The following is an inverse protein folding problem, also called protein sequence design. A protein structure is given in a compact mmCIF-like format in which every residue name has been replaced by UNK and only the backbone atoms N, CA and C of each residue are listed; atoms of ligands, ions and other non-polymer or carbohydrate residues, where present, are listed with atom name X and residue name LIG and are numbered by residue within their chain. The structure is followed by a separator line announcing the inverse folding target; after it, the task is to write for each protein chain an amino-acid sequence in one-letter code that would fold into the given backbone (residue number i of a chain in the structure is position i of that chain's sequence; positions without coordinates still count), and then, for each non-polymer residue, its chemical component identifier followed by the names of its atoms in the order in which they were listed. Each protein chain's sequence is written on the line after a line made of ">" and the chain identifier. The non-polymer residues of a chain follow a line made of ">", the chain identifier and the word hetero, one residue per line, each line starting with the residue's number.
data_IF_356688347075
#
_entry.id   IF_356688347075
#
_cell.length_a   1.000
_cell.length_b   1.000
_cell.length_c   1.000
_cell.angle_alpha   90.00
_cell.angle_beta   90.00
_cell.angle_gamma   90.00
#
_symmetry.space_group_name_H-M   'P 1'
#
loop_
_entity.id
_entity.type
_entity.pdbx_description
1 polymer ?
#
# COMPACT_ATOMS: atom_id res chain seq x y z
N UNK A 1 27.84 -5.18 -6.82
CA UNK A 1 26.78 -5.34 -5.96
C UNK A 1 26.35 -6.37 -6.55
N UNK A 2 26.30 -7.47 -5.84
CA UNK A 2 25.44 -8.42 -6.00
C UNK A 2 24.12 -8.43 -5.44
N UNK A 3 23.19 -8.45 -6.92
CA UNK A 3 21.73 -8.82 -5.87
C UNK A 3 21.68 -9.50 -5.70
N UNK A 4 20.68 -10.20 -4.76
CA UNK A 4 20.26 -10.90 -3.42
C UNK A 4 19.08 -10.99 -4.41
N UNK A 5 19.06 -12.88 -4.92
CA UNK A 5 17.85 -12.95 -5.47
C UNK A 5 16.64 -13.10 -4.62
N UNK A 6 15.73 -12.90 -4.86
CA UNK A 6 14.49 -12.49 -3.87
C UNK A 6 13.82 -14.21 -3.19
N UNK A 7 13.78 -13.72 -2.21
CA UNK A 7 13.54 -15.18 -1.26
C UNK A 7 12.24 -16.09 -1.49
N UNK A 8 12.16 -17.23 -1.82
CA UNK A 8 11.15 -17.84 -1.88
C UNK A 8 10.39 -18.20 -0.88
N UNK A 9 9.17 -18.75 -0.91
CA UNK A 9 8.38 -19.88 -0.12
C UNK A 9 8.94 -20.57 1.12
N UNK A 10 10.03 -21.17 0.66
CA UNK A 10 10.64 -22.20 1.58
C UNK A 10 11.60 -21.33 2.11
N UNK A 11 11.86 -19.96 1.97
CA UNK A 11 13.17 -19.24 2.66
C UNK A 11 12.61 -18.32 3.37
N UNK A 12 11.06 -18.01 3.38
CA UNK A 12 10.34 -17.32 4.09
C UNK A 12 9.85 -18.68 5.31
N UNK A 13 9.47 -19.35 4.99
CA UNK A 13 9.38 -20.69 6.14
C UNK A 13 10.17 -20.73 6.54
N UNK A 14 11.51 -21.15 6.15
CA UNK A 14 13.03 -21.23 6.85
C UNK A 14 13.11 -19.71 7.78
N UNK A 15 13.49 -18.42 7.45
CA UNK A 15 12.96 -17.76 8.16
C UNK A 15 12.07 -17.16 9.32
N UNK A 16 10.90 -18.06 8.98
CA UNK A 16 10.43 -18.23 10.08
C UNK A 16 10.39 -18.73 11.43
N UNK A 17 11.11 -20.14 10.56
CA UNK A 17 11.69 -21.62 11.53
C UNK A 17 12.03 -20.68 12.58
N UNK A 18 13.34 -20.01 11.83
CA UNK A 18 14.81 -19.69 12.46
C UNK A 18 14.31 -18.22 13.39
N UNK A 19 13.51 -17.49 13.11
CA UNK A 19 12.93 -16.79 14.58
C UNK A 19 12.10 -16.73 15.03
N UNK A 20 11.08 -18.41 15.03
CA UNK A 20 10.73 -18.97 16.00
C UNK A 20 11.78 -19.45 17.00
N UNK A 21 12.57 -19.92 16.55
CA UNK A 21 13.55 -20.57 17.37
C UNK A 21 14.34 -19.90 18.28
N UNK A 22 14.68 -18.94 18.08
CA UNK A 22 15.07 -17.40 18.52
C UNK A 22 14.88 -16.66 19.47
N UNK A 23 12.88 -16.55 19.16
CA UNK A 23 12.32 -15.62 20.53
C UNK A 23 12.36 -14.73 19.05
N UNK A 24 12.77 -14.12 18.10
CA UNK A 24 12.71 -12.90 16.88
C UNK A 24 11.82 -13.06 16.47
N UNK A 25 10.72 -12.67 16.08
CA UNK A 25 9.35 -12.30 15.37
C UNK A 25 10.17 -11.11 14.61
N UNK A 26 11.32 -10.35 14.62
CA UNK A 26 11.84 -9.22 13.75
C UNK A 26 13.12 -9.97 12.90
N UNK A 27 12.83 -9.80 11.69
CA UNK A 27 14.15 -9.86 10.53
C UNK A 27 13.36 -10.81 9.74
N UNK A 28 13.66 -10.34 8.61
CA UNK A 28 13.29 -10.62 7.44
C UNK A 28 14.50 -10.16 6.42
N UNK A 29 14.51 -8.85 6.54
CA UNK A 29 15.84 -7.54 6.01
C UNK A 29 14.90 -6.38 6.99
N UNK A 30 16.35 -6.21 7.59
CA UNK A 30 16.06 -4.72 8.37
C UNK A 30 16.11 -3.71 7.60
N UNK A 31 15.97 -2.47 7.81
CA UNK A 31 16.37 -1.06 7.33
C UNK A 31 17.57 -1.10 7.68
N UNK A 32 18.49 -1.62 8.37
CA UNK A 32 20.30 -2.01 8.24
C UNK A 32 20.94 -2.28 7.17
N UNK A 33 19.93 -2.98 6.02
CA UNK A 33 20.50 -3.48 5.43
C UNK A 33 20.57 -2.92 4.11
N UNK A 34 20.06 -1.57 4.56
CA UNK A 34 20.59 -0.08 4.01
C UNK A 34 21.32 0.87 3.95
N UNK A 35 22.40 0.69 4.08
CA UNK A 35 23.71 1.99 4.45
C UNK A 35 23.40 3.20 4.90
N UNK A 36 22.38 3.95 3.66
CA UNK A 36 22.45 5.28 3.10
C UNK A 36 20.92 5.92 4.02
N UNK A 37 20.47 5.32 4.96
CA UNK A 37 19.03 5.41 5.63
C UNK A 37 17.93 6.13 4.62
N UNK A 38 17.91 5.37 3.30
CA UNK A 38 17.09 5.74 2.20
C UNK A 38 15.53 5.17 2.97
N UNK A 39 15.65 3.97 3.45
CA UNK A 39 14.56 3.13 4.19
C UNK A 39 15.16 3.25 5.72
N UNK A 40 13.80 3.94 6.38
CA UNK A 40 13.68 3.77 7.71
C UNK A 40 12.30 3.27 8.52
N UNK A 41 12.76 2.97 9.52
CA UNK A 41 11.31 2.19 10.49
C UNK A 41 11.26 3.69 11.09
N UNK A 42 9.29 3.96 11.05
CA UNK A 42 8.80 4.60 11.68
C UNK A 42 7.66 4.48 12.52
N UNK A 43 7.16 5.04 13.48
CA UNK A 43 6.02 5.00 14.15
C UNK A 43 5.21 6.08 14.08
N UNK A 44 3.35 5.62 13.80
CA UNK A 44 2.49 6.86 14.67
C UNK A 44 1.12 6.49 15.19
N UNK A 45 0.70 7.08 15.98
CA UNK A 45 -0.55 6.87 15.96
C UNK A 45 -1.45 6.32 15.70
N UNK A 46 -2.20 5.23 15.93
CA UNK A 46 -3.54 4.33 14.96
C UNK A 46 -4.82 5.50 15.25
N UNK A 47 -5.51 5.27 14.34
CA UNK A 47 -6.61 6.92 13.92
C UNK A 47 -7.94 5.88 14.52
N UNK A 48 -9.00 6.74 14.91
CA UNK A 48 -10.23 6.23 16.01
C UNK A 48 -10.06 6.47 17.27
N UNK A 49 -9.02 6.98 17.79
CA UNK A 49 -8.99 7.04 19.01
C UNK A 49 -8.30 5.91 20.04
N UNK A 50 -8.16 4.83 18.79
CA UNK A 50 -7.44 3.10 19.42
C UNK A 50 -6.23 3.42 20.48
N UNK A 51 -5.25 4.44 20.56
CA UNK A 51 -4.54 4.59 21.12
C UNK A 51 -3.32 3.95 21.12
N UNK A 52 -3.55 3.08 19.42
CA UNK A 52 -2.14 2.20 19.34
C UNK A 52 -1.14 3.01 18.64
N UNK A 53 0.20 2.16 18.94
CA UNK A 53 1.45 3.03 18.28
C UNK A 53 1.17 1.58 17.18
N UNK A 54 1.78 2.62 15.95
CA UNK A 54 1.45 1.52 14.37
C UNK A 54 2.82 1.96 13.54
N UNK A 55 3.74 0.06 13.50
CA UNK A 55 4.98 0.60 13.12
C UNK A 55 4.71 0.48 11.44
N UNK A 56 5.57 1.09 10.65
CA UNK A 56 6.10 0.76 9.17
C UNK A 56 7.66 1.14 8.94
N UNK A 57 7.75 0.24 7.62
CA UNK A 57 8.46 0.96 7.22
C UNK A 57 8.45 2.74 5.76
N UNK A 58 9.35 3.13 5.86
CA UNK A 58 9.34 4.15 5.33
C UNK A 58 10.67 4.79 3.97
N UNK A 59 10.46 5.59 3.35
CA UNK A 59 10.95 6.09 2.87
C UNK A 59 11.60 7.79 2.43
N UNK A 60 11.74 8.22 3.64
CA UNK A 60 11.70 9.61 4.05
C UNK A 60 12.71 10.28 3.15
N UNK A 61 11.64 11.26 2.64
CA UNK A 61 12.08 12.84 1.32
C UNK A 61 12.60 13.95 2.19
N UNK A 62 13.83 14.60 1.83
CA UNK A 62 13.99 15.93 2.47
C UNK A 62 12.57 16.93 1.92
N UNK A 63 12.64 16.74 0.58
CA UNK A 63 11.42 17.58 -0.12
C UNK A 63 9.72 16.68 0.09
N UNK A 64 9.09 17.46 -0.08
CA UNK A 64 7.44 16.88 0.07
C UNK A 64 7.82 16.39 -1.56
N UNK A 65 7.51 14.69 -1.79
CA UNK A 65 7.31 14.08 -2.87
C UNK A 65 5.66 14.19 -3.51
N UNK A 66 5.91 14.20 -4.84
CA UNK A 66 4.60 14.28 -5.61
C UNK A 66 3.38 13.35 -5.40
N UNK A 67 3.99 12.18 -4.82
CA UNK A 67 3.08 11.15 -4.61
C UNK A 67 3.38 10.11 -3.47
N UNK A 68 2.56 10.23 -2.29
CA UNK A 68 2.96 9.08 -1.47
C UNK A 68 2.26 7.26 -1.59
N UNK A 69 2.77 6.44 -1.98
CA UNK A 69 2.17 5.14 -2.02
C UNK A 69 2.30 4.81 -0.54
N UNK A 70 0.79 4.09 -0.03
CA UNK A 70 0.96 3.62 1.15
C UNK A 70 0.49 2.14 0.89
N UNK A 71 1.37 1.11 1.20
CA UNK A 71 1.64 -0.18 1.03
C UNK A 71 1.16 -0.90 2.56
N UNK A 72 -0.10 -1.65 2.39
CA UNK A 72 -0.91 -2.14 3.71
C UNK A 72 -0.61 -3.72 2.68
N UNK A 73 -0.03 -4.69 4.02
CA UNK A 73 1.19 -5.55 3.46
C UNK A 73 -0.32 -7.11 4.01
N UNK A 74 -0.07 -8.10 3.44
CA UNK A 74 -0.70 -9.24 3.29
C UNK A 74 -0.69 -9.93 4.85
N UNK A 75 -0.59 -11.53 4.71
CA UNK A 75 -0.94 -12.05 5.97
C UNK A 75 0.42 -13.35 6.30
N UNK A 76 1.65 -13.00 7.13
CA UNK A 76 1.98 -12.43 7.62
C UNK A 76 1.84 -10.54 7.24
N UNK A 77 1.95 -9.95 8.30
CA UNK A 77 2.11 -9.02 7.99
C UNK A 77 3.41 -8.30 8.10
N UNK A 78 4.31 -8.00 7.29
CA UNK A 78 5.85 -7.85 7.56
C UNK A 78 6.43 -6.63 6.53
N UNK A 79 6.97 -5.17 7.05
CA UNK A 79 6.85 -4.25 6.02
C UNK A 79 8.35 -4.82 5.16
N UNK A 80 9.08 -5.69 5.93
CA UNK A 80 10.81 -5.95 5.92
C UNK A 80 10.67 -6.56 4.29
N UNK A 81 9.33 -7.66 3.72
CA UNK A 81 9.26 -8.18 2.40
C UNK A 81 9.57 -6.68 1.36
N UNK A 82 9.00 -5.47 1.92
CA UNK A 82 8.77 -4.22 0.67
C UNK A 82 10.06 -3.41 0.62
N UNK A 83 10.98 -4.01 1.98
CA UNK A 83 12.65 -3.00 1.95
C UNK A 83 13.02 -2.93 0.18
N UNK A 84 13.25 -3.91 -0.63
CA UNK A 84 14.01 -3.80 -1.69
C UNK A 84 13.33 -3.06 -2.36
N UNK A 85 12.21 -3.26 -2.67
CA UNK A 85 11.42 -1.86 -3.12
C UNK A 85 11.11 -0.04 -2.97
N UNK A 86 11.58 -0.70 -1.49
CA UNK A 86 11.15 0.74 -1.07
C UNK A 86 12.75 1.50 -0.97
N UNK A 87 13.87 0.64 -1.45
CA UNK A 87 15.21 1.28 -1.56
C UNK A 87 15.40 1.65 -2.90
N UNK A 88 15.04 0.78 -4.25
CA UNK A 88 14.73 1.56 -4.83
C UNK A 88 13.77 2.31 -5.43
N UNK A 89 13.35 2.87 -5.33
CA UNK A 89 11.86 3.89 -5.38
C UNK A 89 12.47 4.95 -6.12
N UNK A 90 11.93 5.79 -7.04
CA UNK A 90 12.25 7.29 -7.61
C UNK A 90 12.17 8.30 -6.76
N UNK A 91 13.02 9.42 -6.45
CA UNK A 91 12.82 10.25 -5.40
C UNK A 91 11.68 11.18 -5.87
N UNK A 92 11.31 10.81 -6.66
CA UNK A 92 9.82 12.06 -6.79
C UNK A 92 8.57 11.44 -6.08
N UNK A 93 9.04 10.17 -5.57
CA UNK A 93 8.21 9.48 -4.71
C UNK A 93 8.18 9.22 -3.07
N UNK A 94 7.34 8.72 -2.33
CA UNK A 94 7.25 8.48 -0.95
C UNK A 94 6.47 7.57 -0.47
N UNK A 95 7.21 6.30 -0.14
CA UNK A 95 6.75 5.29 0.23
C UNK A 95 6.31 4.67 1.51
N UNK A 96 5.47 4.25 1.92
CA UNK A 96 5.11 3.65 3.75
C UNK A 96 4.50 2.17 3.52
N UNK A 97 5.12 1.36 3.65
CA UNK A 97 4.56 0.39 4.27
C UNK A 97 4.41 -0.30 5.59
N UNK A 98 3.13 -0.43 5.48
CA UNK A 98 2.60 -0.79 7.01
C UNK A 98 2.59 -2.46 7.67
N UNK A 99 3.32 -2.40 8.64
CA UNK A 99 3.08 -3.12 9.77
C UNK A 99 1.31 -3.80 11.07
N UNK A 100 0.73 -4.18 10.07
CA UNK A 100 -0.33 -4.13 10.91
C UNK A 100 -0.66 -4.57 12.00
N UNK A 101 -1.83 -3.86 12.73
CA UNK A 101 -2.22 -4.04 13.99
C UNK A 101 -2.44 -5.59 14.47
N UNK A 102 -1.23 -6.20 15.05
CA UNK A 102 -1.05 -7.77 15.99
C UNK A 102 -0.29 -8.12 15.41
N UNK A 103 1.04 -7.59 14.37
CA UNK A 103 2.35 -7.81 13.36
C UNK A 103 3.56 -7.20 14.04
N UNK A 104 4.56 -7.17 14.28
CA UNK A 104 6.39 -7.23 14.04
C UNK A 104 6.01 -5.90 15.31
N UNK A 105 6.18 -4.72 15.33
CA UNK A 105 6.29 -3.57 16.07
C UNK A 105 4.93 -3.20 16.68
N UNK A 106 4.05 -3.64 15.35
CA UNK A 106 2.58 -2.67 15.84
C UNK A 106 1.63 -3.39 16.88
N UNK A 107 1.45 -2.04 17.20
CA UNK A 107 0.31 -2.35 18.94
C UNK A 107 -1.49 -2.90 17.92
N UNK A 108 -1.75 -3.50 19.01
CA UNK A 108 -1.93 -4.08 19.99
C UNK A 108 -0.96 -5.34 19.49
N UNK A 109 0.00 -6.03 20.22
CA UNK A 109 0.45 -7.09 20.16
C UNK A 109 -0.74 -8.31 20.26
N UNK A 110 -1.86 -8.38 20.69
CA UNK A 110 -2.63 -9.47 20.10
C UNK A 110 -3.25 -9.45 18.86
N UNK A 111 -3.68 -10.17 18.64
CA UNK A 111 -4.78 -11.07 17.63
C UNK A 111 -5.96 -9.76 17.08
N UNK A 112 -5.97 -9.05 16.53
CA UNK A 112 -6.85 -7.84 15.25
C UNK A 112 -7.69 -8.43 14.30
N UNK A 113 -8.33 -9.90 14.49
CA UNK A 113 -8.85 -10.26 13.53
C UNK A 113 -10.27 -9.08 12.63
N UNK A 114 -10.92 -8.06 13.07
CA UNK A 114 -11.37 -7.53 12.22
C UNK A 114 -10.71 -6.34 11.34
N UNK A 115 -11.29 -6.68 9.97
CA UNK A 115 -10.75 -5.30 9.20
C UNK A 115 -11.20 -4.30 8.95
N UNK A 116 -12.24 -3.93 9.45
CA UNK A 116 -12.46 -2.42 9.60
C UNK A 116 -12.22 -1.52 10.75
N UNK A 117 -11.57 -2.49 11.73
CA UNK A 117 -11.03 -1.93 12.80
C UNK A 117 -8.94 -1.37 12.51
N UNK A 118 -9.14 -2.63 12.00
CA UNK A 118 -7.52 -2.27 11.17
C UNK A 118 -7.45 -1.20 9.85
N UNK A 119 -8.38 -1.09 9.18
CA UNK A 119 -8.76 -0.39 8.29
C UNK A 119 -8.83 1.04 9.20
N UNK A 120 -9.43 1.04 10.59
CA UNK A 120 -9.51 2.40 10.89
C UNK A 120 -8.14 2.83 11.68
N UNK A 121 -7.60 2.09 12.62
CA UNK A 121 -6.45 2.30 12.66
C UNK A 121 -4.98 2.77 11.81
N UNK A 122 -5.27 2.16 10.37
CA UNK A 122 -4.53 2.58 9.56
C UNK A 122 -4.78 3.68 8.25
N UNK A 123 -5.95 4.31 8.81
CA UNK A 123 -6.50 6.21 8.20
C UNK A 123 -5.35 7.21 7.96
N UNK A 124 -4.84 6.86 9.13
CA UNK A 124 -3.95 8.41 9.35
C UNK A 124 -2.88 7.94 8.08
N UNK A 125 -2.83 6.81 7.65
CA UNK A 125 -1.32 7.11 6.23
C UNK A 125 -2.13 7.30 5.19
N UNK A 126 -3.15 8.00 4.94
CA UNK A 126 -4.35 8.61 4.02
C UNK A 126 -3.96 10.16 4.10
N UNK A 127 -3.58 10.35 5.04
CA UNK A 127 -3.02 12.09 5.55
C UNK A 127 -1.91 12.48 3.69
N UNK A 128 -2.30 13.51 3.55
CA UNK A 128 -1.42 13.89 2.48
C UNK A 128 -0.84 15.45 2.58
N UNK A 129 0.28 15.27 2.36
CA UNK A 129 0.43 16.77 2.75
C UNK A 129 -0.06 17.84 1.52
N UNK A 130 0.35 19.43 1.66
CA UNK A 130 -0.19 20.37 0.31
C UNK A 130 0.62 19.57 -0.56
N UNK A 131 -0.09 19.85 -1.98
CA UNK A 131 0.37 19.48 -3.22
C UNK A 131 0.82 17.99 -3.42
N UNK A 132 0.75 16.66 -2.34
CA UNK A 132 1.29 15.09 -2.57
C UNK A 132 -0.10 14.71 -2.89
N UNK A 133 -0.33 13.41 -3.33
CA UNK A 133 -1.38 12.57 -3.90
C UNK A 133 -1.20 11.51 -3.47
N UNK A 134 -2.17 10.85 -2.76
CA UNK A 134 -1.94 9.29 -2.72
C UNK A 134 -1.98 8.07 -3.29
N UNK A 135 -1.31 7.03 -3.32
CA UNK A 135 -2.00 5.82 -4.07
C UNK A 135 -1.81 4.50 -2.63
N UNK A 136 -3.16 4.20 -2.76
CA UNK A 136 -3.61 3.15 -1.57
C UNK A 136 -2.88 1.64 -2.05
N UNK A 137 -2.19 1.05 -1.60
CA UNK A 137 -1.90 -0.12 -2.19
C UNK A 137 -2.26 -1.57 -1.10
N UNK A 138 -3.23 -2.20 -1.55
CA UNK A 138 -3.41 -3.82 -0.48
C UNK A 138 -3.09 -4.95 -1.37
N UNK A 139 -2.00 -5.53 -0.60
CA UNK A 139 -1.35 -6.72 -0.62
C UNK A 139 -2.35 -7.88 -0.21
N UNK A 140 -3.01 -9.16 -0.89
CA UNK A 140 -3.01 -10.45 -0.56
C UNK A 140 -3.77 -9.70 0.27
N UNK A 141 -3.94 -10.23 2.00
CA UNK A 141 -5.36 -10.00 2.93
C UNK A 141 -5.01 -8.46 3.02
N UNK A 142 -4.39 -7.57 2.84
CA UNK A 142 -4.14 -6.06 3.21
C UNK A 142 -5.14 -5.43 1.83
N UNK A 143 -5.64 -6.32 1.05
CA UNK A 143 -6.55 -5.80 -0.34
C UNK A 143 -8.20 -5.78 0.16
N UNK A 144 -8.29 -6.42 1.34
CA UNK A 144 -9.93 -5.97 1.81
C UNK A 144 -10.06 -5.10 3.01
N UNK A 145 -8.78 -4.79 3.67
CA UNK A 145 -8.61 -3.83 4.37
C UNK A 145 -8.25 -2.56 3.57
N UNK A 146 -7.11 -2.33 2.76
CA UNK A 146 -7.28 -0.86 1.72
C UNK A 146 -9.06 -0.74 0.72
N UNK A 147 -9.87 -1.44 0.69
CA UNK A 147 -10.70 -1.35 0.38
C UNK A 147 -11.46 -0.41 1.20
N UNK A 148 -11.41 -1.23 2.70
CA UNK A 148 -12.35 -0.49 3.50
C UNK A 148 -11.54 1.02 3.93
N UNK A 149 -10.40 1.20 3.97
CA UNK A 149 -9.90 2.78 3.64
C UNK A 149 -10.13 3.78 2.94
N UNK A 150 -10.03 2.83 1.64
CA UNK A 150 -10.08 4.09 0.72
C UNK A 150 -11.88 4.34 1.11
N UNK A 151 -12.77 3.03 1.32
CA UNK A 151 -14.62 3.86 1.55
C UNK A 151 -14.55 4.90 2.42
N UNK A 152 -13.45 4.56 3.32
CA UNK A 152 -14.03 5.84 4.42
C UNK A 152 -12.70 7.48 4.44
N UNK A 153 -12.28 7.42 3.24
CA UNK A 153 -11.06 8.31 2.41
C UNK A 153 -12.57 9.28 2.12
N UNK A 154 -11.77 10.73 2.58
CA UNK A 154 -12.41 11.44 2.35
C UNK A 154 -12.14 11.47 0.26
N UNK A 155 -12.65 11.77 -0.37
CA UNK A 155 -12.60 11.19 -1.62
C UNK A 155 -11.55 12.23 -2.43
N UNK A 156 -11.39 13.63 -1.90
CA UNK A 156 -10.53 13.81 -3.04
C UNK A 156 -9.27 13.80 -2.58
N UNK A 157 -8.62 12.80 -1.43
CA UNK A 157 -7.41 12.64 -1.06
C UNK A 157 -6.79 11.51 -1.54
N UNK A 158 -7.85 10.29 -2.33
CA UNK A 158 -7.00 9.23 -2.48
C UNK A 158 -7.00 9.37 -4.12
N UNK A 159 -5.57 9.16 -4.84
CA UNK A 159 -6.02 9.60 -6.13
C UNK A 159 -6.10 8.06 -7.15
N UNK A 160 -5.98 6.79 -6.51
CA UNK A 160 -5.81 5.53 -6.80
C UNK A 160 -6.07 4.39 -5.43
N UNK A 161 -6.57 3.25 -5.92
CA UNK A 161 -6.71 2.18 -5.06
C UNK A 161 -6.47 1.05 -6.04
N UNK A 162 -4.87 0.59 -5.88
CA UNK A 162 -4.11 -1.12 -6.16
C UNK A 162 -4.55 -2.40 -5.57
N UNK A 163 -5.29 -3.43 -6.09
CA UNK A 163 -5.18 -4.63 -4.70
C UNK A 163 -3.92 -5.35 -6.01
N UNK A 164 -2.80 -5.59 -5.27
CA UNK A 164 -1.90 -6.86 -5.83
C UNK A 164 -2.06 -8.24 -5.16
N UNK A 165 -2.36 -9.11 -5.89
CA UNK A 165 -3.15 -10.52 -5.41
C UNK A 165 -3.77 -10.71 -3.97
N UNK A 166 -4.70 -9.70 -4.60
CA UNK A 166 -5.97 -9.93 -3.71
C UNK A 166 -6.64 -11.27 -2.84
N UNK A 167 -6.55 -11.39 -1.54
CA UNK A 167 -7.41 -12.43 -0.82
C UNK A 167 -8.10 -11.61 -0.13
N UNK A 168 -9.72 -13.18 -0.77
CA UNK A 168 -11.21 -12.38 -0.92
C UNK A 168 -11.61 -13.53 -0.32
N UNK A 169 -11.08 -14.24 0.63
CA UNK A 169 -12.33 -15.29 1.81
C UNK A 169 -11.60 -16.94 1.15
N UNK A 170 -11.33 -16.99 0.00
CA UNK A 170 -10.83 -18.96 -0.79
C UNK A 170 -9.44 -18.62 -0.89
N UNK A 171 -8.57 -19.60 -0.08
CA UNK A 171 -6.99 -20.09 -0.37
C UNK A 171 -7.44 -20.91 -1.65
N UNK A 172 -5.96 -21.05 -2.27
CA UNK A 172 -5.48 -21.97 -3.13
C UNK A 172 -4.68 -22.85 -2.62
N UNK A 173 -4.55 -23.54 -3.64
CA UNK A 173 -3.88 -25.29 -2.73
C UNK A 173 -2.72 -24.99 -1.35
N UNK A 174 -1.91 -24.15 -2.15
CA UNK A 174 -0.98 -24.06 -1.09
C UNK A 174 -0.72 -23.55 0.28
N UNK A 175 -2.31 -22.53 0.23
CA UNK A 175 -2.92 -21.85 1.26
C UNK A 175 -2.97 -22.43 2.27
N UNK A 176 -4.18 -23.08 1.48
CA UNK A 176 -5.39 -24.21 1.96
C UNK A 176 -4.23 -25.34 3.24
N UNK A 177 -2.96 -25.73 2.64
CA UNK A 177 -2.41 -26.75 2.91
C UNK A 177 -1.74 -26.10 4.51
N UNK A 178 -0.53 -24.85 4.16
CA UNK A 178 -0.39 -24.53 5.30
C UNK A 178 -1.26 -23.82 6.42
N UNK A 179 -2.92 -23.20 6.11
CA UNK A 179 -3.89 -23.14 6.92
C UNK A 179 -3.98 -24.18 8.07
N UNK A 180 -3.95 -25.19 7.03
CA UNK A 180 -4.49 -26.91 7.88
C UNK A 180 -3.23 -27.30 8.48
N UNK A 181 -2.09 -27.48 8.14
CA UNK A 181 -0.81 -27.51 8.90
C UNK A 181 -1.27 -26.61 10.22
N UNK A 182 -1.15 -24.90 10.16
CA UNK A 182 -0.94 -24.33 10.93
C UNK A 182 -2.11 -24.20 12.08
N UNK A 183 -2.66 -24.61 11.60
CA UNK A 183 -4.25 -24.69 12.67
C UNK A 183 -4.31 -25.73 13.59
N UNK A 184 -3.11 -26.80 13.37
CA UNK A 184 -3.17 -27.68 14.20
C UNK A 184 -1.73 -27.61 14.93
N UNK A 185 -1.36 -26.89 14.62
CA UNK A 185 0.31 -26.17 15.32
C UNK A 185 0.19 -24.63 15.77
N UNK A 186 -1.12 -24.07 16.09
CA UNK A 186 -1.46 -23.19 16.23
C UNK A 186 -0.62 -22.19 18.17
N UNK A 187 -0.37 -23.67 18.98
CA UNK A 187 0.01 -22.96 19.79
C UNK A 187 1.68 -23.24 19.64
N UNK A 188 2.45 -23.65 19.29
CA UNK A 188 3.79 -24.04 18.72
C UNK A 188 4.28 -23.24 17.71
N UNK A 189 3.40 -22.75 17.07
CA UNK A 189 3.97 -21.60 15.75
C UNK A 189 4.34 -19.84 16.75
N UNK A 190 4.93 -19.42 15.61
CA UNK A 190 5.02 -17.90 16.18
C UNK A 190 3.67 -17.31 16.69
N UNK A 191 4.06 -16.01 16.72
CA UNK A 191 2.80 -15.40 17.35
C UNK A 191 2.12 -14.51 15.78
N UNK A 192 3.25 -14.23 14.90
CA UNK A 192 2.69 -13.42 13.63
C UNK A 192 2.28 -14.58 12.70
N UNK A 193 2.82 -15.66 12.77
CA UNK A 193 2.14 -17.10 11.83
C UNK A 193 0.79 -17.24 12.46
N UNK A 194 0.65 -17.18 13.65
CA UNK A 194 -0.98 -17.63 14.50
C UNK A 194 -1.89 -16.88 13.78
N UNK A 195 -1.46 -15.69 13.88
CA UNK A 195 -2.20 -14.15 13.49
C UNK A 195 -2.62 -14.34 11.81
N UNK A 196 -1.48 -14.55 11.08
CA UNK A 196 -1.81 -14.92 9.93
C UNK A 196 -2.83 -15.96 9.56
N UNK A 197 -2.69 -17.32 10.33
CA UNK A 197 -3.70 -18.42 10.19
C UNK A 197 -4.99 -18.07 10.50
N UNK A 198 -5.34 -17.42 11.42
CA UNK A 198 -6.15 -16.77 12.18
C UNK A 198 -6.81 -15.87 11.22
N UNK A 199 -6.46 -15.28 10.52
CA UNK A 199 -6.97 -13.54 10.00
C UNK A 199 -7.42 -14.36 8.87
N UNK A 200 -6.91 -15.21 7.76
CA UNK A 200 -7.05 -15.80 6.43
C UNK A 200 -8.11 -16.83 7.00
N UNK A 201 -8.26 -17.88 7.71
CA UNK A 201 -9.40 -18.59 7.92
C UNK A 201 -10.46 -17.87 8.17
N UNK A 202 -10.86 -16.54 9.01
CA UNK A 202 -11.82 -15.67 9.67
C UNK A 202 -12.10 -14.51 8.31
N UNK A 203 -10.84 -14.10 7.38
CA UNK A 203 -12.04 -13.40 6.29
C UNK A 203 -13.32 -13.07 6.14
N UNK A 204 -13.83 -14.50 5.44
CA UNK A 204 -14.70 -14.61 4.64
C UNK A 204 -15.94 -14.30 5.18
N UNK A 205 -16.50 -14.21 6.69
CA UNK A 205 -17.64 -13.75 7.12
C UNK A 205 -17.96 -11.78 6.90
N UNK A 206 -16.16 -11.16 6.58
CA UNK A 206 -16.51 -9.57 6.87
C UNK A 206 -16.58 -8.96 5.10
N UNK A 207 -16.42 -10.16 4.30
CA UNK A 207 -16.63 -9.29 3.27
C UNK A 207 -17.69 -8.66 2.68
N UNK A 208 -18.58 -9.04 2.98
CA UNK A 208 -20.01 -8.32 2.51
C UNK A 208 -19.75 -6.56 2.63
N UNK A 209 -19.27 -6.28 3.49
CA UNK A 209 -19.08 -4.91 3.86
C UNK A 209 -17.81 -4.47 2.64
N UNK A 210 -16.77 -5.25 2.64
CA UNK A 210 -15.55 -5.03 1.22
C UNK A 210 -16.76 -5.46 0.03
N UNK A 211 -17.72 -5.95 -0.53
CA UNK A 211 -18.33 -5.99 -1.26
C UNK A 211 -19.36 -4.42 -1.25
N UNK A 212 -19.98 -4.40 -0.58
CA UNK A 212 -20.73 -2.63 -0.20
C UNK A 212 -19.77 -1.55 -0.17
N UNK A 213 -18.46 -1.74 0.09
CA UNK A 213 -17.51 -0.70 -0.14
C UNK A 213 -16.78 -0.73 -1.54
N UNK A 214 -16.64 -1.34 -2.05
CA UNK A 214 -16.15 -1.53 -3.48
C UNK A 214 -17.18 -0.81 -4.27
N UNK A 215 -18.49 -0.94 -4.36
CA UNK A 215 -19.51 -0.62 -5.37
C UNK A 215 -19.63 0.80 -4.90
N UNK A 216 -19.29 1.57 -3.48
CA UNK A 216 -19.69 3.06 -3.78
C UNK A 216 -18.39 3.75 -3.60
N UNK A 217 -17.10 3.32 -4.07
CA UNK A 217 -15.97 3.85 -4.08
C UNK A 217 -16.02 4.82 -5.52
N UNK A 218 -15.87 5.94 -5.14
CA UNK A 218 -15.70 7.23 -6.43
C UNK A 218 -13.89 6.87 -6.74
N UNK A 219 -13.11 6.50 -5.54
CA UNK A 219 -11.62 6.17 -6.81
C UNK A 219 -11.23 5.50 -7.53
N UNK A 220 -10.53 5.53 -8.56
CA UNK A 220 -10.64 4.48 -9.51
C UNK A 220 -9.10 2.93 -8.81
N UNK A 221 -10.21 2.17 -9.34
CA UNK A 221 -9.31 0.64 -8.81
C UNK A 221 -8.77 0.03 -9.61
N UNK A 222 -7.62 -0.29 -9.24
CA UNK A 222 -6.65 -1.52 -9.99
C UNK A 222 -6.29 -2.53 -9.70
N UNK A 223 -7.13 -3.73 -10.16
CA UNK A 223 -6.68 -5.10 -10.03
C UNK A 223 -5.69 -5.93 -10.36
N UNK A 224 -4.17 -6.03 -10.05
CA UNK A 224 -3.34 -6.64 -10.40
C UNK A 224 -2.87 -8.14 -10.21
N UNK A 225 -3.16 -8.80 -10.49
CA UNK A 225 -2.90 -10.42 -10.06
C UNK A 225 -2.00 -11.24 -11.11
N UNK A 226 -1.31 -12.17 -10.59
CA UNK A 226 -0.52 -13.19 -10.79
C UNK A 226 -1.60 -14.52 -11.04
N UNK A 227 -1.31 -15.02 -12.69
CA UNK A 227 -2.02 -16.09 -13.41
C UNK A 227 -1.83 -17.29 -12.84
N UNK A 228 -1.01 -17.57 -12.16
CA UNK A 228 -0.34 -18.40 -11.46
C UNK A 228 -0.11 -18.42 -10.00
N UNK A 229 -1.52 -17.59 -9.25
CA UNK A 229 -1.29 -17.83 -8.26
C UNK A 229 -1.93 -18.60 -7.07
N UNK A 230 -1.31 -19.58 -6.57
CA UNK A 230 -2.03 -20.52 -5.68
C UNK A 230 -1.89 -20.24 -4.69
N UNK A 231 -2.06 -19.13 -3.57
CA UNK A 231 -2.61 -18.62 -2.48
C UNK A 231 -3.89 -18.18 -2.81
N UNK A 232 -4.11 -17.32 -3.44
CA UNK A 232 -5.23 -16.48 -3.51
C UNK A 232 -5.68 -16.13 -5.19
N UNK A 233 -6.08 -17.52 -5.42
CA UNK A 233 -6.99 -17.89 -7.00
C UNK A 233 -7.65 -16.61 -7.19
N UNK A 234 -6.92 -16.53 -8.59
CA UNK A 234 -6.91 -14.94 -9.58
C UNK A 234 -8.74 -15.15 -9.99
N UNK A 235 -9.30 -16.09 -9.88
CA UNK A 235 -10.66 -16.20 -10.19
C UNK A 235 -11.81 -15.52 -8.97
N UNK A 236 -11.51 -16.12 -7.85
CA UNK A 236 -11.74 -15.34 -6.82
C UNK A 236 -11.95 -13.57 -6.96
N UNK A 237 -10.80 -13.33 -7.43
CA UNK A 237 -10.66 -11.67 -7.22
C UNK A 237 -11.73 -11.53 -8.81
N UNK A 238 -11.44 -11.76 -9.86
CA UNK A 238 -12.49 -11.77 -10.74
C UNK A 238 -13.71 -11.87 -11.07
N UNK A 239 -14.41 -13.34 -10.11
CA UNK A 239 -15.42 -12.82 -9.84
C UNK A 239 -15.93 -11.88 -8.46
N UNK A 240 -15.11 -11.32 -7.74
CA UNK A 240 -15.70 -10.16 -7.29
C UNK A 240 -15.74 -9.22 -7.77
N UNK A 241 -14.92 -8.82 -8.86
CA UNK A 241 -14.98 -7.52 -10.01
C UNK A 241 -16.34 -7.69 -10.60
N UNK A 242 -16.38 -8.99 -11.28
CA UNK A 242 -17.53 -8.83 -12.12
C UNK A 242 -19.01 -8.99 -11.44
N UNK A 243 -18.83 -8.95 -10.09
CA UNK A 243 -20.15 -9.05 -9.42
C UNK A 243 -20.30 -7.83 -8.74
N UNK A 244 -19.20 -6.61 -8.63
CA UNK A 244 -19.46 -5.83 -8.38
C UNK A 244 -19.85 -4.59 -8.93
N UNK A 245 -20.82 -3.97 -9.09
CA UNK A 245 -21.49 -2.86 -9.77
C UNK A 245 -20.89 -1.31 -9.18
N UNK A 246 -19.62 -1.32 -9.47
CA UNK A 246 -18.84 0.10 -8.91
C UNK A 246 -19.22 1.02 -10.03
N UNK A 247 -19.64 2.26 -9.49
CA UNK A 247 -19.62 3.42 -9.97
C UNK A 247 -18.77 3.62 -11.09
N UNK A 248 -17.52 3.00 -10.56
CA UNK A 248 -16.33 3.23 -11.73
C UNK A 248 -15.92 2.23 -12.42
N UNK A 249 -15.63 1.72 -13.84
CA UNK A 249 -14.87 0.57 -14.18
C UNK A 249 -13.69 0.21 -13.18
N UNK A 250 -13.54 -1.12 -12.52
CA UNK A 250 -12.22 -1.37 -11.96
C UNK A 250 -11.47 -1.96 -12.83
N UNK A 251 -9.91 -1.70 -13.12
CA UNK A 251 -9.67 -2.21 -14.22
C UNK A 251 -8.77 -3.39 -13.41
N UNK A 252 -8.79 -4.26 -14.33
CA UNK A 252 -8.16 -5.98 -13.73
C UNK A 252 -6.98 -6.18 -15.18
N UNK A 253 -5.72 -6.22 -14.25
CA UNK A 253 -4.76 -6.14 -15.26
C UNK A 253 -3.90 -7.88 -14.69
N UNK A 254 -4.26 -8.77 -15.59
CA UNK A 254 -3.50 -10.20 -15.29
C UNK A 254 -1.66 -9.98 -15.43
N UNK A 255 -0.93 -10.63 -15.00
CA UNK A 255 0.75 -10.57 -14.92
C UNK A 255 0.71 -11.99 -15.09
N UNK A 256 1.42 -12.54 -16.54
CA UNK A 256 1.56 -13.77 -17.21
C UNK A 256 2.03 -14.62 -16.12
N UNK A 257 2.22 -16.02 -15.80
CA UNK A 257 3.49 -16.29 -15.48
C UNK A 257 3.84 -15.76 -13.72
N UNK A 258 3.03 -14.83 -13.45
CA UNK A 258 3.18 -14.51 -11.45
C UNK A 258 2.22 -14.87 -11.10
N UNK A 259 3.09 -15.40 -10.06
CA UNK A 259 2.54 -16.27 -8.89
C UNK A 259 1.90 -15.39 -7.76
N UNK A 260 1.39 -15.48 -6.55
CA UNK A 260 1.19 -14.54 -5.34
C UNK A 260 1.75 -13.57 -4.77
N UNK A 261 3.51 -13.70 -4.81
CA UNK A 261 4.44 -12.97 -4.24
C UNK A 261 4.92 -11.77 -5.31
N UNK A 262 4.00 -10.97 -6.08
CA UNK A 262 4.72 -10.29 -6.88
C UNK A 262 5.24 -9.51 -6.97
N UNK A 263 5.52 -9.28 -5.40
CA UNK A 263 6.80 -8.31 -4.77
C UNK A 263 7.63 -9.04 -4.54
N UNK A 264 8.01 -10.27 -4.75
CA UNK A 264 9.34 -11.52 -4.46
C UNK A 264 9.82 -11.39 -5.81
N UNK A 265 8.98 -10.85 -6.88
CA UNK A 265 9.77 -11.16 -8.30
C UNK A 265 10.90 -9.90 -8.53
N UNK A 266 11.82 -9.53 -9.49
CA UNK A 266 12.42 -8.17 -9.92
C UNK A 266 11.32 -6.47 -9.92
N UNK A 267 12.14 -6.30 -8.95
CA UNK A 267 11.67 -5.12 -8.19
C UNK A 267 11.23 -4.02 -9.29
N UNK A 268 12.27 -4.03 -10.33
CA UNK A 268 11.93 -2.92 -11.70
C UNK A 268 10.07 -3.49 -12.64
N UNK A 269 9.86 -4.41 -11.88
CA UNK A 269 8.57 -5.39 -12.35
C UNK A 269 7.24 -4.60 -12.03
N UNK A 270 7.69 -5.15 -10.29
CA UNK A 270 6.59 -4.01 -8.96
C UNK A 270 6.42 -2.32 -8.99
N UNK A 271 7.81 -2.37 -9.54
CA UNK A 271 7.37 -0.57 -9.53
C UNK A 271 7.01 0.17 -10.74
N UNK A 272 7.11 -0.62 -12.00
CA UNK A 272 6.67 -0.46 -13.30
C UNK A 272 5.17 -0.18 -13.08
N UNK A 273 4.61 -1.90 -12.74
CA UNK A 273 3.50 -2.00 -12.50
C UNK A 273 2.45 -0.50 -11.40
N UNK A 274 3.21 -0.61 -10.35
CA UNK A 274 2.66 0.54 -9.54
C UNK A 274 2.70 2.12 -10.51
N UNK A 275 3.77 2.40 -11.29
CA UNK A 275 3.68 3.43 -11.79
C UNK A 275 2.99 3.47 -13.16
N UNK A 276 2.28 1.92 -13.37
CA UNK A 276 1.24 1.93 -14.51
C UNK A 276 -0.08 2.63 -13.75
N UNK A 277 -0.22 2.40 -12.70
CA UNK A 277 -1.34 2.51 -11.74
C UNK A 277 -1.28 3.92 -11.14
N UNK A 278 -0.61 4.66 -11.52
CA UNK A 278 -0.62 6.03 -11.07
C UNK A 278 -1.27 7.07 -12.27
N UNK A 279 -2.21 7.87 -11.91
CA UNK A 279 -3.47 8.78 -12.79
C UNK A 279 -2.29 9.39 -13.43
N UNK A 280 -2.24 9.47 -14.83
CA UNK A 280 -1.44 9.83 -15.69
C UNK A 280 -1.70 11.48 -15.57
N UNK A 281 -0.82 12.84 -15.22
CA UNK A 281 -1.44 13.97 -15.74
C UNK A 281 -2.64 14.22 -16.69
N UNK A 282 -3.52 14.80 -16.25
CA UNK A 282 -4.45 15.31 -17.28
C UNK A 282 -3.46 16.58 -18.63
N UNK A 283 -2.87 16.38 -19.28
CA UNK A 283 -3.21 17.49 -20.22
C UNK A 283 -3.71 18.66 -20.16
N UNK A 284 -3.44 19.04 -19.50
CA UNK A 284 -3.79 20.70 -19.74
C UNK A 284 -3.38 21.03 -20.46
N UNK A 285 -4.20 21.43 -21.65
CA UNK A 285 -4.05 22.99 -22.73
C UNK A 285 -3.49 23.88 -21.89
N UNK A 286 -2.63 24.06 -22.24
CA UNK A 286 -2.05 25.48 -22.13
C UNK A 286 -3.08 26.48 -22.97
N UNK A 287 -3.52 27.11 -22.49
CA UNK A 287 -4.33 28.01 -22.99
C UNK A 287 -3.15 28.66 -23.49
N UNK A 288 -3.41 28.91 -24.97
CA UNK A 288 -2.40 29.77 -25.51
C UNK A 288 -2.73 31.16 -24.95
N UNK A 289 -1.24 31.77 -24.17
CA UNK A 289 -1.53 33.11 -23.03
C UNK A 289 -1.69 34.57 -24.91
N UNK A 290 -3.34 34.70 -24.35
CA UNK A 290 -3.64 35.67 -25.19
C UNK A 290 -2.74 37.03 -25.06
N UNK A 291 -2.18 37.67 -26.56
CA UNK A 291 -1.29 38.78 -25.55
C UNK A 291 -2.42 40.07 -25.36
N UNK A 292 -1.72 40.40 -23.93
CA UNK A 292 -2.39 41.55 -23.41
C UNK A 292 -2.99 41.69 -24.16
N UNK A 293 -4.70 42.32 -24.24
CA UNK A 293 -5.32 43.25 -25.11
C UNK A 293 -5.01 44.76 -24.51
N UNK A 294 -4.42 45.46 -25.45
CA UNK A 294 -4.06 46.74 -25.15
C UNK A 294 -5.33 47.52 -25.53
N UNK A 295 -6.21 47.67 -24.68
CA UNK A 295 -7.50 48.81 -24.67
C UNK A 295 -6.93 49.52 -25.05
N UNK A 296 -7.18 50.17 -26.57
CA UNK A 296 -6.91 51.78 -27.00
C UNK A 296 -7.26 52.98 -26.15
N UNK A 297 -7.72 52.74 -24.87
CA UNK A 297 -8.04 54.22 -23.96
C UNK A 297 -6.92 53.67 -22.35
N UNK A 298 -6.41 52.78 -22.45
CA UNK A 298 -5.67 52.66 -21.24
C UNK A 298 -4.85 53.59 -21.03
N UNK A 299 -4.56 54.86 -20.35
CA UNK A 299 -4.06 55.94 -19.96
C UNK A 299 -2.80 55.11 -19.24
N UNK A 300 -1.17 55.26 -20.43
CA UNK A 300 0.07 54.70 -19.67
C UNK A 300 0.29 55.73 -18.21
N UNK A 301 0.00 55.06 -17.01
CA UNK A 301 0.70 55.51 -15.88
C UNK A 301 2.15 56.60 -15.64
N UNK A 302 1.83 57.62 -15.95
CA UNK A 302 3.04 58.56 -15.64
C UNK A 302 3.87 57.85 -14.38
N UNK A 303 5.31 58.03 -15.03
CA UNK A 303 6.39 57.54 -14.29
C UNK A 303 6.26 59.03 -12.87
N UNK A 304 6.71 58.91 -11.72
CA UNK A 304 6.81 59.95 -11.27
C UNK A 304 8.53 59.91 -11.66
N UNK A 305 8.92 61.18 -11.39
CA UNK A 305 10.11 61.19 -11.17
C UNK A 305 10.71 61.44 -9.55
N UNK A 306 11.52 61.02 -8.96
CA UNK A 306 11.73 61.18 -7.42
C UNK A 306 12.88 62.89 -7.78
N UNK A 307 12.18 63.58 -7.20
CA UNK A 307 12.81 64.96 -7.13
C UNK A 307 14.15 65.25 -5.95
N UNK A 308 15.36 64.67 -6.40
CA UNK A 308 16.37 65.22 -5.93
C UNK A 308 16.15 66.80 -5.05
N UNK A 309 16.36 66.52 -3.75
CA UNK A 309 16.69 67.61 -2.78
C UNK A 309 17.88 67.61 -1.85
N UNK A 310 18.56 68.04 -2.74
CA UNK A 310 20.24 68.62 -1.48
C UNK A 310 19.51 69.68 -0.53
N UNK A 311 19.75 69.17 0.47
CA UNK A 311 20.33 70.36 1.67
C UNK A 311 20.72 69.99 2.71
#
# INVERSE_FOLDING_TARGET
>A
MARRRPKGVLEIGLAAAVAAATGRTEHVATADDYPDHIVRRISFKAGGGLGWRISALATPRERVAPWKIVVVTGAPSWAEYWAPALAALPQDREMIVVDRPGYAGSEPIEYVGDIRLQAQALSPLLEAKPGQKVLLVGQSYGAAISVLMAAGAKPRKLAGLVLLSGYFGHSGPTADFLLKTGSRLLKLIPRDLRHAVLEVSNQKPQLDGVRAALTRLRTPVHVVHGDRDDFAPIEIAEALVAETRARRPIRFERVPGADHFLNDGPVDVLLAALEACLPKPRFRLAWPQLPALQWPWARPAQSASPSAELA
#
